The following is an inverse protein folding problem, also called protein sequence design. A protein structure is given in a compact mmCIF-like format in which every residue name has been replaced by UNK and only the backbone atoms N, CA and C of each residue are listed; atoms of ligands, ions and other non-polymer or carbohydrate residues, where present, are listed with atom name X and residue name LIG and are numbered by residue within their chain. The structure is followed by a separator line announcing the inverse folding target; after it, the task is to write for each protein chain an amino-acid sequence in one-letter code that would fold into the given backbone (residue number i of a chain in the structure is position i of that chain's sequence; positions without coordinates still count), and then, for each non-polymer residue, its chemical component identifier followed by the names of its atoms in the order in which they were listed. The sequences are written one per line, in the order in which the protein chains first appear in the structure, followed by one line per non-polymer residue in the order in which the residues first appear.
data_IF_165268605128
#
_entry.id   IF_165268605128
#
_cell.length_a   1.000
_cell.length_b   1.000
_cell.length_c   1.000
_cell.angle_alpha   90.00
_cell.angle_beta   90.00
_cell.angle_gamma   90.00
#
_symmetry.space_group_name_H-M   'P 1'
#
loop_
_entity.id
_entity.type
_entity.pdbx_description
1 polymer ?
#
# COMPACT_ATOMS: atom_id res chain seq x y z
N UNK A 1 -6.97 6.35 8.35
CA UNK A 1 -5.89 6.82 7.76
C UNK A 1 -5.65 6.04 6.55
N UNK A 2 -6.09 7.53 5.48
CA UNK A 2 -5.81 6.64 4.08
C UNK A 2 -4.87 6.64 3.08
N UNK A 3 -4.27 6.25 2.11
CA UNK A 3 -3.25 6.51 1.27
C UNK A 3 -3.86 7.71 -0.15
N UNK A 4 -3.06 8.21 -0.15
CA UNK A 4 -2.88 8.83 -0.91
C UNK A 4 -3.29 8.44 -2.61
N UNK A 5 -3.72 9.11 -3.42
CA UNK A 5 -3.92 8.79 -4.84
C UNK A 5 -2.70 8.14 -5.35
N UNK A 6 -1.99 9.16 -5.23
CA UNK A 6 -0.23 8.42 -5.61
C UNK A 6 0.01 7.26 -5.08
N UNK A 7 0.10 7.35 -3.86
CA UNK A 7 0.13 6.14 -3.36
C UNK A 7 -0.18 4.95 -3.71
N UNK A 8 -1.46 4.89 -3.69
CA UNK A 8 -2.32 3.84 -4.25
C UNK A 8 -2.12 3.51 -5.54
N UNK A 9 -2.16 4.73 -6.73
CA UNK A 9 -1.37 3.89 -8.02
C UNK A 9 -0.11 3.12 -8.18
N UNK A 10 1.11 3.85 -6.78
CA UNK A 10 2.54 3.07 -7.37
C UNK A 10 2.29 1.67 -6.30
N UNK A 11 1.54 1.33 -5.55
CA UNK A 11 1.73 0.18 -4.98
C UNK A 11 0.71 -0.87 -6.25
N UNK A 12 -0.21 -0.17 -6.88
CA UNK A 12 -1.41 -1.13 -7.66
C UNK A 12 -0.44 -1.92 -8.79
N UNK A 13 0.84 -2.88 -8.44
CA UNK A 13 1.65 -3.23 -9.73
C UNK A 13 1.69 -4.49 -9.22
N UNK A 14 1.83 -5.45 -10.22
CA UNK A 14 1.98 -7.24 -9.87
C UNK A 14 2.86 -7.68 -8.99
N UNK A 15 3.83 -6.75 -9.14
CA UNK A 15 5.15 -7.06 -8.42
C UNK A 15 5.08 -6.92 -7.05
N UNK A 16 5.02 -5.34 -6.69
CA UNK A 16 4.57 -4.98 -5.49
C UNK A 16 3.21 -5.51 -4.61
N UNK A 17 2.04 -5.61 -5.36
CA UNK A 17 1.18 -6.40 -4.61
C UNK A 17 1.37 -7.76 -4.08
N UNK A 18 2.26 -8.26 -4.64
CA UNK A 18 3.20 -9.71 -4.46
C UNK A 18 3.92 -9.66 -3.09
N UNK A 19 4.40 -8.67 -3.04
CA UNK A 19 5.47 -7.95 -2.02
C UNK A 19 4.49 -7.86 -0.53
N UNK A 20 3.29 -6.74 -0.77
CA UNK A 20 2.25 -6.98 -0.46
C UNK A 20 1.50 -8.02 0.74
N UNK A 21 1.37 -8.90 -0.22
CA UNK A 21 0.58 -10.72 0.07
C UNK A 21 1.36 -11.16 1.19
N UNK A 22 2.95 -11.07 0.89
CA UNK A 22 4.43 -11.82 1.87
C UNK A 22 4.22 -10.83 3.36
N UNK A 23 4.12 -9.19 2.94
CA UNK A 23 4.01 -8.65 4.49
C UNK A 23 2.80 -8.56 5.32
N UNK A 24 1.70 -8.93 4.63
CA UNK A 24 0.41 -8.89 5.28
C UNK A 24 0.10 -10.39 5.21
N UNK A 25 0.51 -11.55 4.86
CA UNK A 25 0.44 -13.18 5.01
C UNK A 25 -1.06 -12.88 4.19
N UNK A 26 -1.62 -12.57 3.22
CA UNK A 26 -2.93 -12.47 2.37
C UNK A 26 -2.84 -12.74 0.86
N UNK A 27 -3.73 -13.02 0.55
CA UNK A 27 -4.27 -13.32 -0.74
C UNK A 27 -3.84 -12.09 -1.91
N UNK A 28 -3.75 -12.18 -2.73
CA UNK A 28 -3.62 -11.29 -4.07
C UNK A 28 -5.41 -10.25 -3.65
N UNK A 29 -6.41 -11.40 -4.00
CA UNK A 29 -7.62 -10.76 -3.78
C UNK A 29 -7.84 -9.91 -2.80
N UNK A 30 -7.18 -10.01 -1.76
CA UNK A 30 -7.41 -9.65 -0.49
C UNK A 30 -6.75 -7.89 -0.49
N UNK A 31 -5.25 -8.24 -0.81
CA UNK A 31 -4.33 -6.81 -1.37
C UNK A 31 -5.33 -6.11 -2.64
N UNK A 32 -6.01 -6.69 -3.42
CA UNK A 32 -6.60 -6.01 -4.51
C UNK A 32 -8.12 -5.62 -3.83
N UNK A 33 -8.54 -5.97 -2.98
CA UNK A 33 -9.90 -5.40 -2.46
C UNK A 33 -9.11 -4.19 -1.42
N UNK A 34 -7.91 -4.14 -0.82
CA UNK A 34 -7.73 -3.45 0.42
C UNK A 34 -7.20 -1.86 -0.87
N UNK A 35 -6.87 -2.11 -2.03
CA UNK A 35 -6.26 -1.34 -3.03
C UNK A 35 -7.48 -0.62 -3.26
N UNK A 36 -8.50 -1.09 -3.49
CA UNK A 36 -9.93 -0.56 -4.24
C UNK A 36 -10.77 0.24 -2.84
N UNK A 37 -10.71 -0.15 -1.70
CA UNK A 37 -11.45 0.20 -0.91
C UNK A 37 -10.53 1.37 0.01
N UNK A 38 -9.21 1.64 -0.64
CA UNK A 38 -8.17 2.31 0.63
C UNK A 38 -8.48 1.98 1.75
N UNK A 39 -8.40 0.96 2.17
CA UNK A 39 -8.15 0.50 3.51
C UNK A 39 -7.33 0.87 4.09
N UNK A 40 -7.71 1.04 5.67
CA UNK A 40 -6.75 1.13 6.64
C UNK A 40 -5.33 0.16 6.96
N UNK A 41 -5.69 -0.71 6.42
CA UNK A 41 -4.55 -2.08 6.22
C UNK A 41 -3.30 -1.59 5.92
N UNK A 42 -3.64 -0.84 4.40
CA UNK A 42 -2.44 -0.33 3.73
C UNK A 42 -1.79 0.83 4.51
N UNK A 43 -2.24 1.46 5.49
CA UNK A 43 -1.47 2.34 6.44
C UNK A 43 -0.47 1.75 7.62
N UNK A 44 -0.40 0.24 8.09
CA UNK A 44 0.28 -0.47 8.75
C UNK A 44 1.49 -0.10 8.70
N UNK A 45 2.74 -0.40 9.61
CA UNK A 45 3.53 -0.05 9.53
C UNK A 45 5.06 -0.38 8.65
N UNK A 46 4.26 -2.07 8.60
CA UNK A 46 5.28 -2.75 7.59
C UNK A 46 4.63 -2.83 6.25
N UNK A 47 3.30 -2.13 5.58
CA UNK A 47 2.71 -2.09 4.32
C UNK A 47 4.04 -0.24 3.92
N UNK A 48 3.72 0.54 5.18
CA UNK A 48 4.02 1.68 4.77
C UNK A 48 5.52 1.97 3.94
N UNK A 49 6.15 1.05 5.26
CA UNK A 49 8.07 0.85 4.45
C UNK A 49 8.24 0.53 3.02
N UNK A 50 7.11 -0.66 2.94
CA UNK A 50 7.17 -0.99 1.35
C UNK A 50 7.08 0.29 0.55
N UNK A 51 5.95 1.10 0.75
CA UNK A 51 5.40 2.02 0.04
C UNK A 51 6.69 2.95 0.05
N UNK A 52 7.35 3.45 0.88
CA UNK A 52 8.57 4.43 1.28
C UNK A 52 9.37 3.86 -0.06
N UNK A 53 9.98 2.62 0.29
CA UNK A 53 10.71 1.97 -0.24
C UNK A 53 10.85 1.90 -1.84
N UNK A 54 9.11 1.77 -2.29
CA UNK A 54 8.90 1.42 -3.79
C UNK A 54 8.86 2.84 -4.16
N UNK A 55 8.66 3.96 -3.83
CA UNK A 55 7.81 5.55 -4.11
C UNK A 55 9.19 6.49 -3.80
N UNK A 56 9.76 5.88 -3.07
CA UNK A 56 10.71 7.15 -2.49
C UNK A 56 9.81 8.92 -1.61
N UNK A 57 8.24 8.76 -1.62
CA UNK A 57 8.18 9.43 -0.99
C UNK A 57 7.82 9.54 0.58
N UNK A 58 7.20 10.68 1.30
CA UNK A 58 7.61 11.02 2.54
C UNK A 58 6.20 10.64 3.57
N UNK A 59 5.65 10.51 4.34
CA UNK A 59 4.73 9.66 5.01
C UNK A 59 3.46 11.37 4.79
N UNK A 60 3.78 12.18 4.56
CA UNK A 60 3.56 13.28 3.99
C UNK A 60 2.45 13.15 3.09
N UNK A 61 3.30 12.61 2.22
CA UNK A 61 2.95 11.99 0.48
C UNK A 61 2.06 11.37 0.39
N UNK A 62 2.64 10.24 1.29
CA UNK A 62 1.88 8.96 1.08
C UNK A 62 0.44 9.02 1.95
N UNK A 63 0.57 9.47 3.05
CA UNK A 63 -1.21 9.65 3.57
C UNK A 63 -1.86 10.73 2.88
N UNK A 64 -2.98 10.44 3.11
CA UNK A 64 -4.26 11.66 2.47
C UNK A 64 -4.14 12.12 4.08
N UNK A 65 -4.13 13.79 4.29
CA UNK A 65 -4.38 14.37 4.91
C UNK A 65 -6.03 14.48 6.05
#
# INVERSE_FOLDING_TARGET
MKLSQQALSAINKPAIRRRLMDVLNCTEFTISRYIQKNSDNLTKAAVMQVIREVTGLADSQILEG
#
